data_IF_162527362824
#
_entry.id   IF_162527362824
#
_cell.length_a   1.000
_cell.length_b   1.000
_cell.length_c   1.000
_cell.angle_alpha   90.00
_cell.angle_beta   90.00
_cell.angle_gamma   90.00
#
_symmetry.space_group_name_H-M   'P 1'
#
loop_
_entity.id
_entity.type
_entity.pdbx_description
1 polymer ?
#
# COMPACT_ATOMS: atom_id res chain seq x y z
N UNK A 1 -3.73 63.14 -38.82
CA UNK A 1 -2.63 62.63 -38.98
C UNK A 1 -2.63 61.70 -38.32
N UNK A 2 -3.23 60.22 -38.70
CA UNK A 2 -3.24 59.09 -37.72
C UNK A 2 -1.90 58.14 -38.07
N UNK A 3 -1.85 57.43 -36.89
CA UNK A 3 -0.62 57.13 -36.44
C UNK A 3 0.03 55.82 -37.45
N UNK A 4 0.41 55.97 -38.63
CA UNK A 4 0.32 53.86 -39.59
C UNK A 4 1.44 53.26 -38.51
N UNK A 5 1.93 53.38 -37.58
CA UNK A 5 2.84 52.64 -37.04
C UNK A 5 2.98 51.74 -35.76
N UNK A 6 1.19 51.41 -35.49
CA UNK A 6 1.11 50.68 -34.45
C UNK A 6 0.94 49.53 -35.06
N UNK A 7 0.36 49.11 -35.90
CA UNK A 7 -0.06 47.75 -36.52
C UNK A 7 0.83 46.39 -36.03
N UNK A 8 2.33 46.73 -36.17
CA UNK A 8 3.42 46.02 -36.33
C UNK A 8 3.63 45.98 -34.67
N UNK A 9 3.67 46.60 -33.92
CA UNK A 9 3.78 46.86 -32.56
C UNK A 9 2.83 45.71 -31.57
N UNK A 10 1.50 45.82 -32.44
CA UNK A 10 0.38 45.06 -31.39
C UNK A 10 0.29 43.74 -32.12
N UNK A 11 0.78 43.26 -33.36
CA UNK A 11 1.06 41.81 -33.44
C UNK A 11 2.18 41.47 -33.22
N UNK A 12 3.57 41.80 -32.36
CA UNK A 12 4.24 41.49 -31.99
C UNK A 12 4.36 40.61 -30.15
N UNK A 13 3.30 41.99 -30.14
CA UNK A 13 2.46 41.30 -28.49
C UNK A 13 1.88 40.27 -28.33
N UNK A 14 1.12 40.22 -29.30
CA UNK A 14 0.32 39.27 -29.31
C UNK A 14 1.07 37.87 -29.86
N UNK A 15 2.14 37.91 -30.65
CA UNK A 15 3.09 36.66 -30.20
C UNK A 15 3.96 36.09 -29.44
N UNK A 16 3.88 37.37 -28.36
CA UNK A 16 4.55 36.98 -27.04
C UNK A 16 3.77 36.56 -26.24
N UNK A 17 2.33 36.27 -25.91
CA UNK A 17 1.73 35.73 -25.07
C UNK A 17 1.70 34.06 -25.07
N UNK A 18 2.54 34.00 -24.06
CA UNK A 18 3.31 32.21 -23.76
C UNK A 18 1.87 31.75 -23.88
N UNK A 19 2.28 30.42 -24.81
CA UNK A 19 1.18 29.38 -24.74
C UNK A 19 1.62 28.81 -23.33
N UNK A 20 0.53 29.06 -22.68
CA UNK A 20 0.60 28.17 -20.83
C UNK A 20 0.00 27.53 -21.08
N UNK A 21 0.97 26.01 -21.20
CA UNK A 21 0.92 24.54 -21.24
C UNK A 21 0.33 24.50 -19.94
N UNK A 22 -0.61 24.50 -19.03
CA UNK A 22 -1.18 24.13 -17.92
C UNK A 22 -0.86 22.12 -17.87
N UNK A 23 0.32 22.00 -17.09
CA UNK A 23 0.83 20.46 -17.15
C UNK A 23 -0.35 19.98 -16.34
N UNK A 24 -1.20 19.44 -16.71
CA UNK A 24 -1.73 18.68 -15.72
C UNK A 24 -1.28 17.70 -14.79
N UNK A 25 -0.69 17.70 -13.70
CA UNK A 25 -0.32 16.80 -13.10
C UNK A 25 -0.91 15.81 -12.36
N UNK A 26 -1.16 14.91 -13.20
CA UNK A 26 -2.39 13.71 -13.29
C UNK A 26 -1.50 13.01 -11.74
N UNK A 27 -2.87 13.63 -11.10
CA UNK A 27 -2.79 12.25 -9.85
C UNK A 27 -2.66 10.81 -9.82
N UNK A 28 -1.57 10.72 -8.93
CA UNK A 28 -1.21 8.80 -9.18
C UNK A 28 -2.44 8.34 -9.40
N UNK A 29 -3.29 7.21 -9.38
CA UNK A 29 -4.59 6.52 -9.28
C UNK A 29 -4.08 5.67 -7.77
N UNK A 30 -5.29 6.35 -7.24
CA UNK A 30 -5.18 5.30 -5.90
C UNK A 30 -5.29 4.08 -6.12
N UNK A 31 -4.09 3.37 -6.22
CA UNK A 31 -4.12 1.74 -6.28
C UNK A 31 -5.35 1.49 -5.23
N UNK A 32 -6.23 0.41 -5.44
CA UNK A 32 -6.78 -0.01 -4.74
C UNK A 32 -6.19 -0.87 -3.35
N UNK A 33 -5.49 -0.47 -2.76
CA UNK A 33 -4.92 -1.73 -1.59
C UNK A 33 -5.71 -2.98 -1.67
N UNK A 34 -5.11 -4.11 -1.79
CA UNK A 34 -5.19 -5.50 -1.65
C UNK A 34 -5.95 -6.07 -0.51
N UNK A 35 -7.29 -6.11 0.00
CA UNK A 35 -7.57 -6.44 0.93
C UNK A 35 -6.19 -7.58 1.76
N UNK A 36 -6.50 -7.32 3.62
CA UNK A 36 -5.67 -8.31 4.12
C UNK A 36 -6.23 -9.32 4.20
N UNK A 37 -5.34 -10.47 3.61
CA UNK A 37 -5.63 -12.10 4.34
C UNK A 37 -5.14 -12.47 5.88
N UNK A 38 -6.58 -12.41 6.33
CA UNK A 38 -6.22 -13.36 7.76
C UNK A 38 -6.12 -14.77 7.70
N UNK A 39 -4.82 -15.38 8.46
CA UNK A 39 -4.51 -16.33 8.46
C UNK A 39 -4.67 -16.66 10.01
N UNK A 40 -5.40 -17.65 10.50
CA UNK A 40 -5.63 -18.37 12.34
C UNK A 40 -4.44 -19.11 12.40
N UNK A 41 -3.44 -19.06 13.36
CA UNK A 41 -2.61 -20.11 14.08
C UNK A 41 -2.49 -20.39 15.24
N UNK A 42 -3.00 -21.20 15.45
CA UNK A 42 -3.00 -22.27 16.89
C UNK A 42 -1.74 -22.54 16.94
N UNK A 43 -1.09 -22.30 17.94
CA UNK A 43 0.29 -22.73 18.70
C UNK A 43 0.19 -22.63 20.42
N UNK A 44 0.75 -23.93 20.61
CA UNK A 44 1.43 -23.99 22.25
C UNK A 44 2.34 -22.97 22.66
N UNK A 45 1.90 -21.96 23.31
CA UNK A 45 2.41 -20.44 23.48
C UNK A 45 3.56 -21.27 24.52
N UNK A 46 3.03 -21.99 25.84
CA UNK A 46 3.44 -22.29 26.92
C UNK A 46 5.07 -23.40 26.71
N UNK A 47 4.70 -24.23 25.89
CA UNK A 47 5.85 -24.74 25.06
C UNK A 47 6.82 -23.68 24.68
N UNK A 48 8.45 -24.09 24.75
CA UNK A 48 9.54 -23.54 23.78
C UNK A 48 9.24 -23.96 22.06
N UNK A 49 8.81 -24.99 21.80
CA UNK A 49 8.98 -25.12 20.42
C UNK A 49 7.56 -24.02 20.04
N UNK A 50 6.61 -23.94 20.75
CA UNK A 50 5.20 -23.18 19.98
C UNK A 50 6.07 -21.97 20.31
N UNK A 51 6.74 -21.14 20.99
CA UNK A 51 7.06 -19.90 20.86
C UNK A 51 8.51 -19.63 19.73
N UNK A 52 9.20 -21.14 19.39
CA UNK A 52 10.31 -20.87 18.54
C UNK A 52 9.52 -20.63 16.95
N UNK A 53 8.44 -21.68 17.08
CA UNK A 53 7.39 -21.43 15.69
C UNK A 53 6.60 -20.44 15.59
N UNK A 54 6.41 -19.65 16.51
CA UNK A 54 5.92 -18.19 16.80
C UNK A 54 6.60 -17.59 16.08
N UNK A 55 8.07 -17.57 16.08
CA UNK A 55 9.21 -16.43 16.02
C UNK A 55 9.32 -16.77 15.23
N UNK A 56 9.37 -17.59 14.22
CA UNK A 56 9.88 -18.37 12.98
C UNK A 56 9.09 -17.46 11.80
N UNK A 57 7.21 -17.78 12.30
CA UNK A 57 6.61 -17.10 11.84
C UNK A 57 6.29 -15.73 11.27
N UNK A 58 6.76 -15.35 12.43
CA UNK A 58 6.51 -13.94 12.41
C UNK A 58 7.67 -13.53 11.34
N UNK A 59 8.93 -13.93 11.35
CA UNK A 59 10.15 -13.35 10.36
C UNK A 59 9.74 -14.12 8.81
N UNK A 60 9.21 -14.96 8.91
CA UNK A 60 8.96 -15.40 7.46
C UNK A 60 7.90 -14.36 7.18
N UNK A 61 6.95 -13.82 7.47
CA UNK A 61 5.91 -13.13 7.14
C UNK A 61 6.56 -11.74 7.06
N UNK A 62 7.58 -11.27 8.04
CA UNK A 62 8.47 -10.10 7.94
C UNK A 62 9.12 -9.74 6.72
N UNK A 63 9.63 -11.19 6.27
CA UNK A 63 10.95 -11.38 4.58
C UNK A 63 9.21 -11.18 3.53
N UNK A 64 8.49 -12.02 3.68
CA UNK A 64 7.27 -11.95 2.68
C UNK A 64 6.72 -10.93 2.49
N UNK A 65 6.37 -9.25 3.18
CA UNK A 65 6.08 -8.63 3.13
C UNK A 65 7.16 -7.52 2.58
N UNK A 66 8.54 -7.68 2.85
CA UNK A 66 9.67 -7.08 2.27
C UNK A 66 9.79 -7.27 1.49
N UNK A 67 9.52 -8.02 0.51
CA UNK A 67 9.73 -8.91 -0.62
C UNK A 67 8.28 -8.39 -1.79
N UNK A 68 6.99 -8.33 -1.15
CA UNK A 68 6.20 -7.81 -2.06
C UNK A 68 5.85 -6.26 -1.73
N UNK A 69 6.94 -5.48 -1.26
CA UNK A 69 6.35 -3.85 -1.41
C UNK A 69 5.89 -3.23 -1.87
N UNK A 70 5.31 -3.93 -2.93
CA UNK A 70 4.29 -3.41 -4.18
C UNK A 70 3.02 -2.87 -3.43
N UNK A 71 3.13 -1.97 -3.79
CA UNK A 71 1.51 -1.27 -3.45
C UNK A 71 -0.11 -2.10 -3.85
N UNK A 72 -0.25 -3.01 -4.43
CA UNK A 72 -1.14 -3.69 -4.76
C UNK A 72 -1.34 -5.26 -4.11
N UNK A 73 0.25 -5.73 -3.00
CA UNK A 73 0.15 -7.19 -2.61
C UNK A 73 -0.92 -6.82 -1.57
N UNK A 74 -1.57 -8.20 -1.20
CA UNK A 74 -2.03 -8.64 -0.82
C UNK A 74 -1.60 -8.42 0.80
N UNK A 75 -1.41 -7.80 1.57
CA UNK A 75 -0.64 -8.24 3.13
C UNK A 75 -1.39 -8.85 3.84
N UNK A 76 -0.83 -10.01 4.33
CA UNK A 76 -1.16 -11.35 5.11
C UNK A 76 -1.28 -10.71 6.83
N UNK A 77 -2.19 -10.74 7.45
CA UNK A 77 -2.72 -10.95 9.00
C UNK A 77 -2.66 -11.78 9.73
N UNK A 78 -1.55 -11.94 10.42
CA UNK A 78 -1.43 -13.37 11.49
C UNK A 78 -2.84 -13.36 12.52
N UNK A 79 -3.41 -13.88 12.63
CA UNK A 79 -4.13 -14.39 14.17
C UNK A 79 -3.49 -15.40 14.92
N UNK A 80 -3.05 -15.44 15.96
CA UNK A 80 -2.24 -16.30 16.80
C UNK A 80 -3.05 -16.75 17.83
N UNK A 81 -3.68 -17.86 18.03
CA UNK A 81 -4.22 -18.01 19.14
C UNK A 81 -3.38 -19.48 20.39
N UNK A 82 -3.13 -19.29 21.40
CA UNK A 82 -2.06 -19.87 22.03
C UNK A 82 -3.45 -21.07 22.78
N UNK A 83 -3.18 -22.45 22.50
CA UNK A 83 -3.85 -23.58 22.67
C UNK A 83 -3.58 -23.61 24.36
N UNK A 84 -1.91 -23.74 24.60
CA UNK A 84 -2.04 -23.85 26.23
C UNK A 84 -1.75 -25.20 26.53
N UNK A 85 -1.31 -26.30 25.25
CA UNK A 85 -1.47 -27.79 25.52
C UNK A 85 -2.86 -28.32 25.42
N UNK A 86 -4.00 -27.65 25.24
CA UNK A 86 -4.96 -28.16 25.31
C UNK A 86 -5.56 -28.11 23.34
N UNK A 87 -5.80 -29.44 23.47
CA UNK A 87 -6.39 -29.92 21.85
C UNK A 87 -8.22 -29.17 21.57
N UNK A 88 -9.05 -29.17 23.05
CA UNK A 88 -10.09 -28.54 22.52
C UNK A 88 -9.62 -27.05 22.66
N UNK A 89 -8.80 -26.27 23.14
CA UNK A 89 -8.66 -25.01 22.60
C UNK A 89 -8.41 -24.70 21.13
N UNK A 90 -7.60 -25.86 20.68
CA UNK A 90 -7.30 -25.66 19.23
C UNK A 90 -8.32 -26.12 18.38
N UNK A 91 -9.60 -26.20 18.54
CA UNK A 91 -10.39 -27.07 17.60
C UNK A 91 -11.52 -25.78 17.65
N UNK A 92 -11.78 -25.14 18.45
CA UNK A 92 -12.51 -23.62 18.43
C UNK A 92 -11.37 -22.75 17.71
N UNK A 93 -12.24 -22.99 16.09
CA UNK A 93 -11.87 -21.79 15.15
C UNK A 93 -12.94 -20.77 16.24
N UNK A 94 -12.19 -19.06 16.21
CA UNK A 94 -13.08 -18.03 16.68
C UNK A 94 -13.49 -17.79 14.81
N UNK A 95 -14.59 -17.70 14.76
CA UNK A 95 -14.97 -17.01 13.53
C UNK A 95 -15.15 -15.85 13.92
N UNK A 96 -14.57 -14.87 13.80
CA UNK A 96 -14.44 -13.31 13.79
C UNK A 96 -13.84 -12.54 12.59
#
# INVERSE_FOLDING_TARGET
>A
MEWPAAWPVLVLVTLLTPWSSAVAVASPPVVASAAPVRVGVVLDLTSHVGRERRACISSALDDFDAAHLSSDAARVELLVRDSRGDLAMATHADTR
#
